data_IF_586950786400
#
_entry.id   IF_586950786400
#
_cell.length_a   1.000
_cell.length_b   1.000
_cell.length_c   1.000
_cell.angle_alpha   90.00
_cell.angle_beta   90.00
_cell.angle_gamma   90.00
#
_symmetry.space_group_name_H-M   'P 1'
#
loop_
_entity.id
_entity.type
_entity.pdbx_description
1 polymer ?
#
# COMPACT_ATOMS: atom_id res chain seq x y z
N UNK A 1 -16.56 16.36 -5.72
CA UNK A 1 -15.39 15.55 -5.72
C UNK A 1 -14.32 16.41 -6.05
N UNK A 2 -13.11 16.67 -5.90
CA UNK A 2 -12.07 17.05 -6.21
C UNK A 2 -11.04 16.32 -6.91
N UNK A 3 -10.63 16.65 -8.00
CA UNK A 3 -10.08 16.17 -9.28
C UNK A 3 -8.74 16.63 -9.24
N UNK A 4 -7.75 16.11 -9.50
CA UNK A 4 -5.90 16.51 -9.21
C UNK A 4 -5.23 15.65 -10.57
N UNK A 5 -4.29 15.98 -11.35
CA UNK A 5 -2.99 15.34 -11.42
C UNK A 5 -2.64 14.96 -10.46
N UNK A 6 -1.81 13.84 -10.65
CA UNK A 6 -0.66 13.55 -9.90
C UNK A 6 0.54 14.52 -10.08
N UNK A 7 1.45 14.94 -8.78
CA UNK A 7 2.54 15.42 -8.47
C UNK A 7 3.62 14.56 -8.31
N UNK A 8 4.13 13.90 -9.46
CA UNK A 8 5.73 13.10 -8.86
C UNK A 8 6.58 13.64 -8.54
N UNK A 9 6.93 13.24 -7.77
CA UNK A 9 8.55 14.01 -6.68
C UNK A 9 9.87 13.15 -7.38
N UNK A 10 9.66 12.03 -7.29
CA UNK A 10 10.01 11.19 -7.59
C UNK A 10 10.02 9.34 -8.22
N UNK A 11 11.17 8.81 -9.39
CA UNK A 11 10.83 7.50 -9.88
C UNK A 11 11.89 7.19 -8.74
N UNK A 12 11.81 5.06 -8.58
CA UNK A 12 12.70 4.06 -8.40
C UNK A 12 12.80 3.48 -9.50
N UNK A 13 13.77 2.72 -9.78
CA UNK A 13 13.65 1.70 -10.61
C UNK A 13 13.43 1.84 -12.40
N UNK A 14 13.32 1.20 -13.32
CA UNK A 14 12.99 -0.52 -13.17
C UNK A 14 14.27 -0.54 -12.21
N UNK A 15 14.20 -1.88 -10.95
CA UNK A 15 14.50 -2.71 -10.46
C UNK A 15 15.57 -4.05 -10.87
N UNK A 16 17.07 -3.75 -11.21
CA UNK A 16 17.82 -5.61 -11.36
C UNK A 16 17.06 -6.55 -10.55
N UNK A 17 16.06 -8.00 -11.48
CA UNK A 17 15.94 -8.53 -10.47
C UNK A 17 13.98 -8.48 -10.00
N UNK A 18 13.77 -7.34 -10.11
CA UNK A 18 11.88 -7.09 -9.82
C UNK A 18 11.79 -6.44 -10.83
N UNK A 19 11.13 -7.65 -11.77
CA UNK A 19 10.17 -6.81 -12.84
C UNK A 19 9.17 -6.28 -13.08
N UNK A 20 8.37 -6.71 -11.06
CA UNK A 20 6.99 -6.29 -10.77
C UNK A 20 7.10 -5.58 -9.43
N UNK A 21 6.35 -4.61 -9.00
CA UNK A 21 6.14 -4.36 -7.84
C UNK A 21 4.48 -4.45 -7.39
N UNK A 22 4.32 -5.34 -6.65
CA UNK A 22 3.08 -5.61 -6.38
C UNK A 22 2.61 -5.28 -5.07
N UNK A 23 2.95 -4.74 -4.38
CA UNK A 23 2.28 -4.11 -2.95
C UNK A 23 3.72 -3.11 -2.69
N UNK A 24 2.94 -1.78 -1.81
CA UNK A 24 4.24 -1.28 -1.44
C UNK A 24 3.80 -1.08 0.19
N UNK A 25 4.56 -0.49 1.18
CA UNK A 25 4.61 -0.44 2.52
C UNK A 25 6.05 0.29 3.01
N UNK A 26 5.72 1.37 3.94
CA UNK A 26 6.93 1.95 4.37
C UNK A 26 7.23 1.79 6.49
N UNK A 27 8.37 1.62 6.53
CA UNK A 27 8.69 1.13 8.01
C UNK A 27 9.11 2.19 8.62
N UNK A 28 8.67 3.63 8.48
CA UNK A 28 9.19 4.41 9.37
C UNK A 28 10.71 5.44 8.66
N UNK A 29 10.88 4.28 8.11
CA UNK A 29 12.53 4.47 7.43
C UNK A 29 12.74 4.27 5.74
N UNK A 30 12.61 2.76 5.38
CA UNK A 30 12.12 2.61 4.26
C UNK A 30 10.96 1.97 3.62
N UNK A 31 11.40 1.98 2.39
CA UNK A 31 9.94 1.46 1.43
C UNK A 31 10.26 -0.26 1.15
N UNK A 32 9.66 -0.91 1.65
CA UNK A 32 9.07 -2.34 1.33
C UNK A 32 7.99 -2.53 0.24
N UNK A 33 8.43 -3.58 -0.43
CA UNK A 33 7.96 -3.72 -1.86
C UNK A 33 7.79 -5.09 -2.40
N UNK A 34 6.92 -5.44 -2.67
CA UNK A 34 6.89 -6.89 -3.03
C UNK A 34 7.28 -7.41 -4.78
N UNK A 35 7.77 -8.37 -5.08
CA UNK A 35 8.38 -8.46 -6.08
C UNK A 35 7.82 -9.76 -6.77
N UNK A 36 6.99 -10.92 -6.14
CA UNK A 36 6.48 -11.93 -6.43
C UNK A 36 6.92 -13.05 -5.16
N UNK A 37 8.30 -12.70 -5.30
CA UNK A 37 9.11 -14.08 -4.46
C UNK A 37 9.78 -13.42 -3.41
N UNK A 38 9.98 -12.29 -3.26
CA UNK A 38 10.58 -11.71 -2.20
C UNK A 38 10.36 -10.04 -1.58
N UNK A 39 10.24 -9.91 -0.76
CA UNK A 39 10.22 -8.29 -0.68
C UNK A 39 11.56 -7.47 -0.11
N UNK A 40 11.47 -6.58 -1.16
CA UNK A 40 12.83 -5.80 -0.83
C UNK A 40 12.60 -4.49 -0.20
N UNK A 41 13.79 -4.01 0.23
CA UNK A 41 13.59 -2.84 0.67
C UNK A 41 14.77 -1.59 0.43
N UNK A 42 13.88 -0.58 -0.50
CA UNK A 42 14.42 0.76 -0.65
C UNK A 42 14.77 1.98 -0.01
N UNK A 43 16.12 2.29 0.51
CA UNK A 43 15.82 3.54 1.49
C UNK A 43 15.65 5.09 -0.08
N UNK A 44 14.25 5.59 0.18
CA UNK A 44 13.98 6.31 -0.59
C UNK A 44 14.76 7.64 -0.30
N UNK A 45 16.01 7.89 0.29
CA UNK A 45 16.84 9.28 -0.13
C UNK A 45 17.47 8.61 -1.22
N UNK A 46 17.84 7.58 -0.78
CA UNK A 46 19.52 7.10 -2.27
C UNK A 46 18.83 6.68 -3.13
N UNK A 47 17.81 6.17 -2.76
CA UNK A 47 17.47 4.96 -3.67
C UNK A 47 17.85 3.69 -4.06
N UNK A 48 18.85 3.22 -2.96
CA UNK A 48 19.37 2.01 -3.04
C UNK A 48 18.67 0.90 -2.43
N UNK A 49 18.41 -0.02 -2.78
CA UNK A 49 18.10 -1.41 -2.36
C UNK A 49 19.13 -1.93 -1.06
N UNK A 50 18.40 -1.95 -0.07
CA UNK A 50 18.72 -1.87 1.31
C UNK A 50 19.09 -3.22 2.28
N UNK A 51 18.09 -4.35 1.55
CA UNK A 51 17.56 -5.27 1.93
C UNK A 51 16.74 -6.18 1.06
N UNK A 52 16.71 -7.48 0.97
CA UNK A 52 16.01 -8.35 0.09
C UNK A 52 15.71 -9.94 1.77
N UNK A 53 14.17 -9.90 1.75
CA UNK A 53 13.73 -11.20 2.47
C UNK A 53 13.26 -12.21 1.20
N UNK A 54 13.42 -13.57 1.26
CA UNK A 54 13.08 -13.96 0.59
C UNK A 54 11.50 -14.98 1.17
N UNK A 55 10.41 -14.37 1.09
CA UNK A 55 9.12 -14.99 1.05
C UNK A 55 7.91 -14.25 -0.11
N UNK A 56 7.14 -14.96 -0.09
CA UNK A 56 6.38 -15.44 -1.34
C UNK A 56 5.64 -13.74 -0.90
N UNK A 57 5.47 -13.07 -1.97
CA UNK A 57 4.66 -11.67 -1.84
C UNK A 57 4.15 -11.34 -3.31
N UNK A 58 2.79 -11.88 -3.30
CA UNK A 58 2.45 -11.73 -4.81
C UNK A 58 1.67 -10.27 -4.75
N UNK A 59 1.61 -9.87 -3.69
CA UNK A 59 0.26 -8.70 -3.54
C UNK A 59 0.74 -8.02 -2.56
N UNK A 60 -0.08 -6.95 -1.98
CA UNK A 60 -0.01 -6.00 -0.89
C UNK A 60 0.62 -6.43 0.35
N UNK A 61 1.52 -5.62 0.95
CA UNK A 61 2.36 -5.09 1.93
C UNK A 61 1.38 -4.10 2.90
N UNK A 62 1.88 -4.24 4.68
CA UNK A 62 1.78 -3.62 5.45
C UNK A 62 2.86 -3.79 6.69
N UNK A 63 2.70 -2.67 7.52
CA UNK A 63 3.95 -2.92 8.39
C UNK A 63 3.15 -2.17 9.79
N UNK A 64 3.15 -2.82 10.99
CA UNK A 64 2.32 -2.52 12.16
C UNK A 64 3.22 -1.72 13.23
N UNK A 65 4.79 -1.42 12.96
CA UNK A 65 6.14 -0.67 13.54
C UNK A 65 6.36 -1.77 14.00
N UNK A 66 6.21 -3.03 14.10
CA UNK A 66 7.06 -3.98 14.31
C UNK A 66 7.50 -5.16 13.12
N UNK A 67 6.57 -5.69 12.36
CA UNK A 67 6.04 -7.13 11.77
C UNK A 67 6.22 -6.58 10.16
N UNK A 68 6.40 -6.62 9.20
CA UNK A 68 5.51 -6.92 7.64
C UNK A 68 4.44 -7.66 7.86
N UNK A 69 3.32 -7.79 7.50
CA UNK A 69 2.12 -8.31 6.62
C UNK A 69 2.81 -8.32 5.26
N UNK A 70 2.52 -9.80 4.60
CA UNK A 70 2.37 -9.86 3.15
C UNK A 70 1.68 -10.77 2.64
N UNK A 71 0.80 -10.47 1.91
CA UNK A 71 -0.22 -11.48 0.76
C UNK A 71 0.50 -12.03 0.37
N UNK A 72 0.37 -13.70 0.38
CA UNK A 72 0.82 -14.39 -0.14
C UNK A 72 -0.18 -15.63 -0.72
N UNK A 73 -0.78 -15.65 -1.84
CA UNK A 73 -1.85 -16.36 -2.50
C UNK A 73 -3.01 -15.91 -1.53
N UNK A 74 -3.54 -17.16 -0.61
CA UNK A 74 -4.84 -17.28 0.13
C UNK A 74 -4.84 -16.79 1.71
N UNK A 75 -3.04 -16.24 1.21
CA UNK A 75 -3.06 -16.09 2.96
C UNK A 75 -1.87 -15.07 3.34
N UNK A 76 -1.98 -14.38 4.40
CA UNK A 76 -1.13 -13.42 4.61
C UNK A 76 -0.48 -13.85 5.65
N UNK A 77 1.15 -13.93 5.50
CA UNK A 77 2.33 -13.94 6.15
C UNK A 77 2.44 -12.89 7.78
N UNK A 78 2.56 -12.76 8.48
CA UNK A 78 3.18 -11.79 9.50
C UNK A 78 4.78 -11.99 9.51
N UNK A 79 5.75 -11.39 9.00
CA UNK A 79 7.27 -11.27 8.68
C UNK A 79 7.81 -10.36 9.40
N UNK A 80 8.82 -11.33 10.03
CA UNK A 80 10.11 -10.31 11.66
C UNK A 80 10.44 -9.83 10.08
N UNK A 81 10.80 -8.37 9.95
CA UNK A 81 11.44 -7.88 9.06
C UNK A 81 13.38 -7.83 8.95
N UNK A 82 13.97 -7.95 10.59
CA UNK A 82 14.95 -8.86 10.83
C UNK A 82 15.50 -9.82 10.73
N UNK A 83 14.37 -11.11 10.75
CA UNK A 83 15.66 -12.27 10.60
C UNK A 83 14.58 -13.03 8.96
N UNK A 84 14.16 -12.20 8.40
CA UNK A 84 12.73 -12.59 7.89
C UNK A 84 12.02 -14.02 7.83
N UNK A 85 11.90 -14.28 9.58
CA UNK A 85 10.79 -15.36 9.56
C UNK A 85 9.43 -14.77 9.39
N UNK A 86 8.30 -15.74 9.08
CA UNK A 86 6.94 -15.88 8.78
C UNK A 86 7.39 -16.46 10.39
N UNK A 87 6.21 -15.30 11.32
CA UNK A 87 6.33 -15.80 12.36
C UNK A 87 4.48 -15.94 13.33
N UNK A 88 3.85 -15.87 12.14
CA UNK A 88 2.41 -16.37 11.93
C UNK A 88 1.65 -16.11 10.76
N UNK A 89 0.81 -16.89 10.63
CA UNK A 89 0.05 -16.86 9.16
C UNK A 89 -1.28 -16.88 9.60
N UNK A 90 -2.11 -16.18 8.69
CA UNK A 90 -3.59 -16.05 9.14
C UNK A 90 -3.78 -16.12 7.35
N UNK A 91 -5.19 -16.59 7.36
CA UNK A 91 -5.94 -16.32 5.79
C UNK A 91 -6.57 -15.34 5.31
N UNK A 92 -6.22 -15.09 3.86
CA UNK A 92 -6.63 -13.46 3.75
C UNK A 92 -8.15 -13.77 3.21
N UNK A 93 -8.56 -12.28 3.52
CA UNK A 93 -10.51 -12.54 3.28
C UNK A 93 -10.72 -12.58 2.20
N UNK A 94 -10.07 -12.36 1.09
CA UNK A 94 -10.60 -12.80 -0.37
C UNK A 94 -10.37 -14.06 -1.29
N UNK A 95 -9.91 -15.32 0.07
CA UNK A 95 -9.60 -15.95 -0.94
C UNK A 95 -8.64 -16.06 -2.40
N UNK A 96 -7.41 -15.06 -2.34
CA UNK A 96 -6.53 -15.17 -3.30
C UNK A 96 -7.19 -13.82 -4.21
N UNK A 97 -7.70 -13.19 -4.17
CA UNK A 97 -8.43 -12.47 -4.75
C UNK A 97 -8.10 -10.98 -3.84
N UNK A 98 -7.40 -10.75 -3.34
CA UNK A 98 -6.46 -9.98 -2.69
C UNK A 98 -5.75 -9.33 -2.98
N UNK A 99 -5.45 -8.21 -2.99
CA UNK A 99 -4.64 -6.77 -3.54
C UNK A 99 -4.26 -5.99 -2.78
N UNK A 100 -4.34 -4.77 -2.37
CA UNK A 100 -3.71 -3.66 -1.51
C UNK A 100 -3.49 -4.08 0.00
N UNK A 101 -2.53 -3.89 0.58
CA UNK A 101 -3.12 -4.16 2.35
C UNK A 101 -2.33 -2.86 3.08
N UNK A 102 -3.11 -2.55 3.96
CA UNK A 102 -2.19 -1.21 5.05
C UNK A 102 -2.57 -1.30 6.49
N UNK A 103 -1.88 -1.63 7.39
CA UNK A 103 -2.12 -1.49 8.92
C UNK A 103 -2.79 0.22 9.30
N UNK A 104 -3.76 -0.25 9.62
CA UNK A 104 -3.82 0.96 10.69
C UNK A 104 -5.30 0.81 11.71
N UNK A 105 -4.93 1.59 12.98
CA UNK A 105 -5.70 1.27 13.86
C UNK A 105 -5.77 -0.15 14.91
N UNK A 106 -4.71 -0.82 15.05
CA UNK A 106 -4.75 -1.98 14.97
C UNK A 106 -5.49 -3.27 14.22
N UNK A 107 -5.79 -2.93 13.47
CA UNK A 107 -6.04 -3.67 11.96
C UNK A 107 -5.45 -4.02 11.16
N UNK A 108 -5.56 -4.73 10.07
CA UNK A 108 -5.29 -4.70 8.84
C UNK A 108 -6.16 -4.22 7.62
N UNK A 109 -6.60 -3.79 6.83
CA UNK A 109 -6.78 -3.22 5.88
C UNK A 109 -6.90 -3.40 4.15
N UNK A 110 -7.30 -5.00 3.89
CA UNK A 110 -7.22 -5.76 2.86
C UNK A 110 -8.17 -5.17 1.51
N UNK A 111 -7.59 -5.08 0.41
CA UNK A 111 -8.77 -4.72 -0.77
C UNK A 111 -8.54 -5.82 -1.70
N UNK A 112 -9.91 -6.17 -1.78
CA UNK A 112 -10.21 -7.49 -2.64
C UNK A 112 -10.46 -6.76 -4.20
N UNK A 113 -9.83 -7.14 -4.95
CA UNK A 113 -9.59 -6.87 -6.39
C UNK A 113 -11.03 -6.12 -6.95
N UNK A 114 -11.44 -7.32 -7.57
CA UNK A 114 -12.57 -7.67 -8.09
C UNK A 114 -13.36 -7.77 -7.57
N UNK A 115 -14.06 -7.83 -6.18
CA UNK A 115 -15.13 -7.69 -5.65
C UNK A 115 -15.32 -5.92 -5.15
N UNK A 116 -14.42 -5.17 -5.48
CA UNK A 116 -14.62 -3.70 -4.92
C UNK A 116 -14.98 -3.79 -3.94
N UNK A 117 -13.88 -4.29 -2.81
CA UNK A 117 -13.70 -4.63 -1.15
C UNK A 117 -12.46 -3.77 -0.40
N UNK A 118 -13.35 -3.19 0.24
CA UNK A 118 -11.95 -3.33 1.18
C UNK A 118 -12.47 -3.85 2.70
N UNK A 119 -11.66 -4.79 3.23
CA UNK A 119 -11.88 -5.61 4.40
C UNK A 119 -10.88 -4.80 5.44
N UNK A 120 -11.40 -4.24 6.35
CA UNK A 120 -11.05 -4.65 8.17
C UNK A 120 -10.81 -6.41 8.52
N UNK A 121 -9.69 -6.09 8.96
CA UNK A 121 -9.54 -7.90 9.59
C UNK A 121 -8.63 -7.66 10.63
N UNK A 122 -9.02 -8.28 11.74
CA UNK A 122 -7.96 -9.08 13.02
C UNK A 122 -6.96 -9.76 12.33
N UNK A 123 -5.91 -8.88 12.68
CA UNK A 123 -4.47 -9.36 12.24
C UNK A 123 -3.57 -10.57 13.08
N UNK A 124 -4.45 -11.03 14.49
CA UNK A 124 -3.80 -11.91 15.28
C UNK A 124 -4.61 -13.17 14.49
N UNK A 125 -6.07 -13.17 13.49
CA UNK A 125 -7.12 -14.37 13.19
C UNK A 125 -7.47 -14.48 11.78
N UNK A 126 -7.12 -13.21 11.36
CA UNK A 126 -7.50 -13.22 9.76
C UNK A 126 -9.26 -13.20 9.68
N UNK A 127 -9.74 -12.57 11.08
CA UNK A 127 -10.98 -12.15 10.91
C UNK A 127 -11.98 -11.60 10.35
N UNK A 128 -13.07 -10.91 9.28
CA UNK A 128 -13.39 -10.04 8.96
C UNK A 128 -14.02 -9.36 10.00
N UNK A 129 -13.82 -7.69 10.01
CA UNK A 129 -14.18 -7.07 11.69
C UNK A 129 -15.60 -6.41 10.53
N UNK A 130 -15.43 -5.96 9.50
CA UNK A 130 -15.79 -4.73 8.76
C UNK A 130 -15.42 -4.67 7.16
N UNK A 131 -16.57 -4.73 6.22
CA UNK A 131 -16.22 -4.99 4.85
C UNK A 131 -16.78 -3.28 4.70
N UNK A 132 -15.62 -2.23 3.52
CA UNK A 132 -16.44 -1.14 2.78
C UNK A 132 -16.48 -1.49 1.08
N UNK A 133 -17.18 -1.34 0.37
CA UNK A 133 -18.19 -1.22 -0.59
C UNK A 133 -17.10 -0.16 -1.57
N UNK A 134 -16.12 -0.51 -2.56
CA UNK A 134 -15.82 0.75 -3.68
C UNK A 134 -16.62 0.88 -4.28
N UNK A 135 -16.85 1.58 -5.53
CA UNK A 135 -17.26 1.79 -6.88
C UNK A 135 -16.43 1.13 -7.76
N UNK A 136 -14.87 1.00 -7.81
CA UNK A 136 -13.76 1.10 -8.50
C UNK A 136 -13.03 -0.35 -7.88
N UNK A 137 -12.30 -0.68 -8.64
CA UNK A 137 -11.14 -1.77 -8.36
C UNK A 137 -10.30 -1.90 -7.26
N UNK A 138 -10.27 -2.09 -6.20
CA UNK A 138 -9.14 -2.16 -5.42
C UNK A 138 -7.47 -2.43 -5.41
N UNK A 139 -6.75 -1.51 -5.70
CA UNK A 139 -5.47 -2.29 -5.50
C UNK A 139 -4.49 -1.87 -4.25
N UNK A 140 -4.10 -0.78 -4.17
CA UNK A 140 -2.93 -0.34 -3.24
C UNK A 140 -4.35 0.21 -2.19
N UNK A 141 -3.66 0.24 -0.64
CA UNK A 141 -4.63 0.85 0.53
C UNK A 141 -3.89 1.28 1.02
N UNK A 142 -3.89 2.11 2.05
CA UNK A 142 -3.42 3.00 3.00
C UNK A 142 -4.26 4.05 3.39
N UNK A 143 -3.64 4.26 4.79
CA UNK A 143 -4.41 5.43 5.89
C UNK A 143 -3.49 6.29 6.26
N UNK A 144 -3.86 7.82 6.07
CA UNK A 144 -3.09 8.93 6.68
C UNK A 144 -3.62 9.74 7.25
N UNK A 145 -3.78 10.50 8.31
CA UNK A 145 -4.53 11.34 9.09
C UNK A 145 -6.09 11.32 9.11
N UNK A 146 -6.12 9.81 9.51
CA UNK A 146 -8.06 9.45 9.15
C UNK A 146 -8.52 9.40 8.10
N UNK A 147 -7.78 9.57 7.06
CA UNK A 147 -8.39 9.61 5.29
C UNK A 147 -7.60 7.76 4.83
N UNK A 148 -8.87 7.74 4.80
CA UNK A 148 -8.80 6.52 3.43
C UNK A 148 -8.39 6.43 2.06
N UNK A 149 -7.57 6.10 2.06
CA UNK A 149 -6.94 6.21 0.70
C UNK A 149 -7.02 4.68 -0.21
N UNK A 150 -7.50 4.32 -1.76
CA UNK A 150 -7.03 3.07 -2.71
C UNK A 150 -6.73 3.65 -3.57
N UNK A 151 -5.59 2.97 -4.07
CA UNK A 151 -5.48 3.10 -5.79
C UNK A 151 -6.50 2.49 -6.16
N UNK A 152 -6.68 2.59 -7.88
CA UNK A 152 -7.32 2.32 -8.78
C UNK A 152 -6.76 1.90 -10.11
N UNK A 153 -7.42 1.58 -10.76
CA UNK A 153 -6.71 1.46 -12.97
C UNK A 153 -7.70 1.27 -13.45
N UNK A 154 -8.01 1.35 -14.57
CA UNK A 154 -8.51 1.31 -16.17
C UNK A 154 -8.08 1.55 -17.06
N UNK A 155 -7.93 0.22 -18.05
CA UNK A 155 -6.90 0.17 -19.10
C UNK A 155 -5.32 0.45 -18.49
N UNK A 156 -4.79 1.43 -19.35
CA UNK A 156 -3.02 1.70 -18.63
C UNK A 156 -3.18 2.84 -17.41
N UNK A 157 -4.43 3.38 -17.26
CA UNK A 157 -4.47 4.90 -16.73
C UNK A 157 -4.76 4.61 -15.32
N UNK A 158 -3.96 5.24 -13.97
CA UNK A 158 -4.79 4.84 -12.97
C UNK A 158 -4.91 6.07 -12.00
N UNK A 159 -5.62 6.13 -10.34
CA UNK A 159 -6.30 6.75 -9.67
C UNK A 159 -5.94 6.63 -8.46
N UNK A 160 -5.28 7.52 -7.77
CA UNK A 160 -5.83 7.74 -6.25
C UNK A 160 -6.99 8.44 -5.79
N UNK A 161 -7.56 7.26 -4.93
CA UNK A 161 -9.16 7.81 -4.39
C UNK A 161 -8.72 7.77 -3.11
N UNK A 162 -10.02 8.84 -2.44
CA UNK A 162 -9.78 9.23 -1.27
C UNK A 162 -11.49 9.23 -0.92
N UNK A 163 -11.68 7.53 -0.10
CA UNK A 163 -13.10 7.46 0.16
C UNK A 163 -13.50 7.75 1.93
N UNK A 164 -14.48 8.07 1.79
CA UNK A 164 -15.46 8.35 2.66
C UNK A 164 -15.53 6.66 3.55
N UNK A 165 -14.91 6.57 4.89
CA UNK A 165 -14.42 5.10 5.34
C UNK A 165 -16.24 4.47 5.64
N UNK A 166 -17.12 5.37 5.73
CA UNK A 166 -18.42 4.66 6.16
C UNK A 166 -18.84 4.14 5.30
N UNK A 167 -18.92 4.82 3.99
CA UNK A 167 -19.72 4.71 2.75
C UNK A 167 -19.48 4.24 1.20
N UNK A 168 -17.84 4.31 1.30
CA UNK A 168 -17.48 3.95 0.16
C UNK A 168 -17.09 5.31 -0.85
N UNK A 169 -17.28 6.07 -0.69
CA UNK A 169 -17.91 7.08 -1.67
C UNK A 169 -16.67 7.84 -1.87
N UNK A 170 -16.48 8.05 -3.21
CA UNK A 170 -15.12 8.83 -3.76
C UNK A 170 -15.30 10.59 -3.00
N UNK A 171 -14.36 10.86 -2.01
CA UNK A 171 -14.43 12.36 -1.82
C UNK A 171 -13.95 13.10 -2.59
N UNK A 172 -12.20 12.28 -2.97
CA UNK A 172 -11.10 13.11 -4.18
C UNK A 172 -10.50 12.07 -5.36
N UNK A 173 -9.98 12.71 -5.76
CA UNK A 173 -9.59 11.55 -7.05
C UNK A 173 -8.16 12.26 -7.63
N UNK A 174 -6.95 11.71 -7.48
CA UNK A 174 -5.82 11.75 -8.00
C UNK A 174 -5.56 11.10 -9.36
N UNK A 175 -5.36 11.91 -10.67
CA UNK A 175 -4.93 11.61 -12.04
C UNK A 175 -3.47 11.03 -11.99
N UNK A 176 -3.32 9.43 -11.93
CA UNK A 176 -2.12 8.98 -12.27
C UNK A 176 -1.39 8.88 -13.69
N UNK A 177 -0.55 8.96 -13.95
CA UNK A 177 0.30 8.82 -15.59
C UNK A 177 -0.11 7.16 -16.13
N UNK A 178 -0.27 6.23 -15.07
CA UNK A 178 -0.16 4.86 -15.37
C UNK A 178 -0.92 4.29 -14.29
N UNK A 179 -1.05 2.73 -14.36
CA UNK A 179 -1.51 2.35 -13.31
C UNK A 179 -0.99 1.72 -11.85
N UNK A 180 -1.81 1.73 -11.04
CA UNK A 180 -1.02 1.79 -9.61
C UNK A 180 -1.67 0.59 -8.80
N UNK A 181 -0.33 -0.47 -8.49
CA UNK A 181 -0.55 -1.39 -8.01
C UNK A 181 -0.01 -1.79 -6.52
N UNK A 182 0.28 -0.67 -5.74
CA UNK A 182 0.44 -0.80 -4.52
C UNK A 182 0.31 0.85 -4.06
N UNK A 183 0.00 1.15 -2.94
CA UNK A 183 -0.27 2.93 -2.25
C UNK A 183 0.14 3.20 -0.98
N UNK A 184 1.27 3.41 -0.93
CA UNK A 184 1.39 3.69 1.04
C UNK A 184 1.59 5.34 1.32
N UNK A 185 1.30 5.83 2.64
CA UNK A 185 2.09 7.34 2.94
C UNK A 185 3.43 6.96 3.78
N UNK A 186 3.93 8.30 3.43
CA UNK A 186 5.23 8.21 4.56
C UNK A 186 4.76 8.99 6.15
N UNK A 187 3.49 9.00 5.91
CA UNK A 187 2.76 9.55 7.35
C UNK A 187 2.78 10.89 7.23
N UNK A 188 3.15 11.92 6.28
CA UNK A 188 3.52 12.92 5.74
C UNK A 188 2.73 13.15 4.49
N UNK A 189 4.03 14.13 3.84
CA UNK A 189 3.74 14.88 2.68
C UNK A 189 3.65 14.02 1.23
N UNK A 190 3.88 12.62 1.05
CA UNK A 190 4.02 11.61 0.05
C UNK A 190 3.31 10.27 0.62
N UNK A 191 3.16 9.74 -1.03
CA UNK A 191 2.97 8.38 -1.15
C UNK A 191 3.43 8.00 -1.97
N UNK A 192 3.81 6.40 -1.83
CA UNK A 192 4.70 5.57 -2.63
C UNK A 192 3.48 4.55 -3.47
N UNK A 193 3.74 4.74 -5.04
CA UNK A 193 2.68 3.83 -5.27
C UNK A 193 3.69 3.12 -6.43
N UNK A 194 3.38 1.55 -6.41
CA UNK A 194 3.99 0.61 -6.64
C UNK A 194 3.39 0.31 -8.57
N UNK A 195 4.36 0.52 -9.16
CA UNK A 195 3.92 0.59 -10.40
C UNK A 195 3.02 -0.97 -11.74
N UNK A 196 3.12 -2.00 -10.51
CA UNK A 196 2.81 -3.29 -11.26
C UNK A 196 3.72 -3.68 -12.53
N UNK A 197 3.44 -4.31 -13.49
CA UNK A 197 4.73 -4.81 -14.57
C UNK A 197 5.66 -3.57 -15.05
N UNK A 198 5.51 -2.53 -14.50
CA UNK A 198 6.84 -1.55 -14.78
C UNK A 198 7.88 -1.81 -14.20
N UNK A 199 7.80 -2.50 -13.28
CA UNK A 199 8.48 -2.72 -12.01
C UNK A 199 9.78 -1.56 -11.42
N UNK A 200 8.77 -0.14 -11.16
CA UNK A 200 9.25 1.03 -10.42
C UNK A 200 8.48 1.43 -9.55
N UNK A 201 8.92 2.11 -8.67
CA UNK A 201 7.55 2.80 -7.55
C UNK A 201 7.93 4.50 -7.91
N UNK A 202 6.88 5.18 -7.86
CA UNK A 202 6.97 6.59 -7.61
C UNK A 202 6.50 6.94 -6.73
N UNK A 203 7.21 8.15 -5.73
CA UNK A 203 6.48 8.68 -5.19
C UNK A 203 5.97 9.92 -5.29
N UNK A 204 4.69 10.33 -4.70
CA UNK A 204 3.78 11.25 -5.36
C UNK A 204 3.81 12.20 -4.07
N UNK A 205 3.34 13.25 -4.06
CA UNK A 205 3.09 13.88 -3.31
C UNK A 205 1.26 14.15 -3.17
N UNK A 206 0.79 14.03 -1.63
CA UNK A 206 -0.15 13.75 -0.87
C UNK A 206 -0.87 14.90 -1.22
N UNK A 207 -2.04 15.29 -1.39
CA UNK A 207 -2.81 16.38 -2.11
C UNK A 207 -2.91 16.79 -0.75
N UNK A 208 -3.01 18.48 -0.69
CA UNK A 208 -3.55 18.67 0.23
C UNK A 208 -2.29 19.44 1.56
N UNK A 209 -1.22 18.82 1.61
CA UNK A 209 -0.65 18.51 2.72
C UNK A 209 0.08 20.08 2.60
N UNK A 210 0.29 21.02 3.91
CA UNK A 210 1.08 21.93 3.96
C UNK A 210 2.06 21.66 4.84
N UNK A 211 3.49 21.66 4.69
CA UNK A 211 4.42 21.57 5.87
C UNK A 211 4.19 22.61 6.69
N UNK A 212 3.62 23.36 6.68
CA UNK A 212 3.72 24.60 7.36
C UNK A 212 2.50 24.39 8.91
N UNK A 213 1.98 23.63 8.52
CA UNK A 213 0.63 23.51 9.46
C UNK A 213 0.93 22.36 10.46
N UNK A 214 2.15 21.30 10.05
CA UNK A 214 2.29 20.36 10.97
C UNK A 214 3.40 20.49 11.89
N UNK A 215 4.18 21.58 11.58
CA UNK A 215 5.19 22.29 12.73
C UNK A 215 4.80 22.70 14.08
N UNK A 216 4.02 22.64 14.25
CA UNK A 216 3.37 23.25 15.82
C UNK A 216 2.79 22.09 16.69
N UNK A 217 3.16 20.89 17.28
CA UNK A 217 3.17 21.04 18.54
C UNK A 217 4.55 20.37 18.83
N UNK A 218 5.41 21.01 19.55
CA UNK A 218 6.23 20.43 20.56
C UNK A 218 6.93 22.22 21.25
N UNK A 219 6.03 22.14 23.02
CA UNK A 219 6.48 22.72 23.88
C UNK A 219 6.30 22.06 24.75
#
# INVERSE_FOLDING_TARGET
MKRAAAEILREYGPFPDAERVNGVTYDGKNVWFATGDKLKALDPESGAIVQSIDVASHAGTAFDGEHLYQIAEDRIHKVDPKTGKVVATIPAPGNGGDSGMAWAEGSLWVGEYRAHKIHQIDPETGKVIRTIESKRVVTGVTWVDGELWHATWEGEEGDLLRIDPETGNVLQEVAMPSGVSGLESDGGGCFFCGGGSSGKIKAVRRPGYNRHKHTTIGK
#
